data_IF_056320439188
#
_entry.id   IF_056320439188
#
_cell.length_a   1.000
_cell.length_b   1.000
_cell.length_c   1.000
_cell.angle_alpha   90.00
_cell.angle_beta   90.00
_cell.angle_gamma   90.00
#
_symmetry.space_group_name_H-M   'P 1'
#
loop_
_entity.id
_entity.type
_entity.pdbx_description
1 polymer ?
#
# COMPACT_ATOMS: atom_id res chain seq x y z
N UNK A 1 2.65 5.47 -4.43
CA UNK A 1 3.05 6.95 -3.90
C UNK A 1 1.89 7.07 -2.06
N UNK A 2 2.21 8.15 -1.30
CA UNK A 2 1.05 8.69 -1.04
C UNK A 2 0.15 9.21 -1.37
N UNK A 3 -0.89 9.51 -1.24
CA UNK A 3 -2.29 10.36 -1.80
C UNK A 3 -0.89 11.94 -2.56
N UNK A 4 -0.88 12.34 -1.36
CA UNK A 4 -0.26 14.06 -1.74
C UNK A 4 1.17 13.70 -3.02
N UNK A 5 2.14 12.82 -3.50
CA UNK A 5 2.37 12.44 -4.35
C UNK A 5 1.70 12.74 -5.55
N UNK A 6 0.76 11.85 -5.77
CA UNK A 6 -0.34 12.37 -6.88
C UNK A 6 -0.76 13.73 -7.15
N UNK A 7 -1.29 14.23 -6.41
CA UNK A 7 -1.49 15.44 -5.97
C UNK A 7 -0.68 16.59 -6.69
N UNK A 8 0.81 16.21 -5.68
CA UNK A 8 1.39 17.28 -6.25
C UNK A 8 1.96 16.58 -8.01
N UNK A 9 2.09 15.44 -8.48
CA UNK A 9 2.37 15.51 -9.79
C UNK A 9 1.25 15.92 -10.64
N UNK A 10 -0.25 16.30 -9.90
CA UNK A 10 -1.45 16.54 -10.68
C UNK A 10 -1.21 18.14 -10.95
N UNK A 11 -0.67 18.98 -10.10
CA UNK A 11 -0.15 20.60 -10.16
C UNK A 11 1.03 20.68 -11.05
N UNK A 12 1.91 20.35 -10.85
CA UNK A 12 3.45 20.42 -11.78
C UNK A 12 2.66 20.42 -12.92
N UNK A 13 2.07 19.56 -13.57
CA UNK A 13 1.85 18.77 -14.55
C UNK A 13 0.54 19.92 -15.23
N UNK A 14 -0.28 20.36 -14.41
CA UNK A 14 -1.31 20.86 -15.03
C UNK A 14 -2.31 19.90 -15.31
N UNK A 15 -2.35 18.51 -14.54
CA UNK A 15 -2.95 17.29 -14.90
C UNK A 15 -4.25 16.98 -13.69
N UNK A 16 -5.03 17.23 -13.78
CA UNK A 16 -6.16 16.97 -12.59
C UNK A 16 -6.67 16.00 -12.76
N UNK A 17 -6.53 15.04 -13.69
CA UNK A 17 -6.55 13.47 -14.22
C UNK A 17 -5.42 12.85 -13.33
N UNK A 18 -4.27 13.21 -12.71
CA UNK A 18 -2.78 12.63 -12.15
C UNK A 18 -3.14 12.92 -10.34
N UNK A 19 -4.47 13.78 -10.21
CA UNK A 19 -4.61 13.79 -8.74
C UNK A 19 -5.14 12.49 -7.87
N UNK A 20 -4.78 12.44 -6.59
CA UNK A 20 -5.17 10.88 -6.05
C UNK A 20 -6.85 10.35 -6.26
N UNK A 21 -7.15 12.09 -5.90
CA UNK A 21 -8.77 11.46 -6.50
C UNK A 21 -9.08 10.94 -7.42
N UNK A 22 -8.58 11.42 -8.47
CA UNK A 22 -9.01 11.18 -9.72
C UNK A 22 -8.09 9.70 -10.00
N UNK A 23 -7.01 9.76 -9.73
CA UNK A 23 -6.81 8.65 -9.80
C UNK A 23 -7.16 7.28 -9.27
N UNK A 24 -8.08 7.49 -8.15
CA UNK A 24 -8.36 6.48 -7.36
C UNK A 24 -9.98 6.34 -7.36
N UNK A 25 -10.71 7.22 -8.38
CA UNK A 25 -11.55 7.72 -8.95
C UNK A 25 -12.97 6.26 -8.68
N UNK A 26 -12.54 5.01 -9.03
CA UNK A 26 -13.46 4.06 -9.12
C UNK A 26 -13.89 3.54 -8.04
N UNK A 27 -15.03 4.04 -7.50
CA UNK A 27 -16.21 4.63 -6.23
C UNK A 27 -16.33 2.93 -5.64
N UNK A 28 -15.74 1.72 -6.15
CA UNK A 28 -15.66 0.18 -5.20
C UNK A 28 -14.27 -0.05 -4.50
N UNK A 29 -13.53 1.01 -5.30
CA UNK A 29 -12.29 0.38 -4.40
C UNK A 29 -11.31 1.70 -4.27
N UNK A 30 -10.72 2.19 -3.54
CA UNK A 30 -9.56 3.17 -3.20
C UNK A 30 -8.27 2.53 -3.86
N UNK A 31 -7.73 2.52 -4.68
CA UNK A 31 -6.56 2.16 -5.49
C UNK A 31 -7.01 1.23 -6.85
N UNK A 32 -8.02 1.60 -7.28
CA UNK A 32 -8.48 0.42 -8.24
C UNK A 32 -7.90 0.43 -9.77
N UNK A 33 -6.83 1.58 -10.02
CA UNK A 33 -5.45 0.95 -10.98
C UNK A 33 -4.58 0.60 -10.62
N UNK A 34 -4.04 0.68 -9.51
CA UNK A 34 -2.98 -0.33 -8.63
C UNK A 34 -3.44 -1.44 -8.31
N UNK A 35 -4.99 -1.91 -8.10
CA UNK A 35 -5.23 -3.26 -7.94
C UNK A 35 -5.70 -4.19 -9.34
N UNK A 36 -5.99 -3.61 -10.18
CA UNK A 36 -5.77 -4.11 -11.91
C UNK A 36 -4.33 -4.95 -11.82
N UNK A 37 -3.49 -4.35 -11.52
CA UNK A 37 -2.17 -5.04 -11.78
C UNK A 37 -1.97 -6.26 -10.75
N UNK A 38 -2.63 -5.51 -9.57
CA UNK A 38 -1.99 -6.48 -8.24
C UNK A 38 -3.00 -7.84 -8.54
N UNK A 39 -1.97 -9.17 -8.08
CA UNK A 39 -2.58 -10.27 -7.54
C UNK A 39 -2.18 -10.99 -6.55
N UNK A 40 -2.85 -10.04 -5.46
CA UNK A 40 -2.19 -10.71 -3.99
C UNK A 40 -2.60 -12.31 -3.30
N UNK A 41 -1.49 -12.36 -2.94
CA UNK A 41 -1.77 -13.71 -2.51
C UNK A 41 -1.24 -13.81 -0.55
N UNK A 42 -2.52 -14.12 0.09
CA UNK A 42 -2.69 -13.73 1.38
C UNK A 42 -1.75 -15.03 2.26
N UNK A 43 -1.19 -14.09 3.28
CA UNK A 43 -0.44 -15.27 4.19
C UNK A 43 -0.61 -15.21 5.69
N UNK A 44 -0.38 -16.28 6.51
CA UNK A 44 -1.86 -16.83 7.71
C UNK A 44 -0.95 -15.97 8.53
N UNK A 45 1.13 -15.79 8.33
CA UNK A 45 1.26 -15.17 9.57
C UNK A 45 1.77 -13.45 9.67
N UNK A 46 1.21 -13.12 8.69
CA UNK A 46 1.23 -11.69 7.97
C UNK A 46 -0.09 -11.28 7.23
N UNK A 47 -1.12 -11.48 8.04
CA UNK A 47 -2.37 -11.38 7.68
C UNK A 47 -2.76 -9.52 7.56
N UNK A 48 -3.71 -8.91 6.36
CA UNK A 48 -3.80 -7.51 6.12
C UNK A 48 -5.13 -7.81 5.59
N UNK A 49 -5.94 -6.26 5.35
CA UNK A 49 -6.91 -6.34 4.65
C UNK A 49 -6.93 -6.30 3.00
N UNK A 50 -7.51 -7.41 2.89
CA UNK A 50 -7.45 -8.03 1.43
C UNK A 50 -8.77 -7.38 0.74
N UNK A 51 -9.24 -6.56 1.14
CA UNK A 51 -10.44 -5.78 0.36
C UNK A 51 -9.60 -4.56 -0.45
N UNK A 52 -8.50 -4.22 0.35
CA UNK A 52 -7.96 -3.11 0.06
C UNK A 52 -6.81 -3.34 -1.18
N UNK A 53 -6.74 -4.92 -1.58
CA UNK A 53 -5.86 -5.95 -2.40
C UNK A 53 -6.49 -5.95 -3.84
N UNK A 54 -5.42 -6.29 -4.67
CA UNK A 54 -6.26 -6.58 -6.31
C UNK A 54 -5.90 -8.11 -5.82
N UNK A 55 -6.71 -9.19 -6.85
CA UNK A 55 -7.13 -10.29 -6.36
C UNK A 55 -7.14 -11.16 -8.21
N UNK A 56 -6.91 -10.29 -9.36
CA UNK A 56 -7.29 -10.95 -10.91
C UNK A 56 -5.34 -9.96 -12.08
N UNK A 57 -5.11 -9.34 -10.98
CA UNK A 57 -4.05 -8.58 -11.90
C UNK A 57 -2.51 -9.65 -12.50
N UNK A 58 -2.14 -9.17 -13.25
CA UNK A 58 -1.14 -9.95 -13.95
C UNK A 58 -0.22 -9.89 -13.14
N UNK A 59 0.34 -9.48 -12.21
CA UNK A 59 1.35 -9.39 -11.12
C UNK A 59 0.97 -9.51 -9.82
N UNK A 60 1.98 -10.88 -9.63
CA UNK A 60 1.59 -11.50 -8.15
C UNK A 60 2.88 -10.85 -7.38
N UNK A 61 1.68 -10.64 -5.88
CA UNK A 61 2.56 -10.21 -5.04
C UNK A 61 1.91 -10.97 -3.78
N UNK A 62 2.99 -10.89 -2.88
CA UNK A 62 2.84 -11.51 -1.39
C UNK A 62 4.14 -12.02 -0.63
N UNK A 63 3.31 -12.25 0.39
CA UNK A 63 4.81 -12.24 1.41
C UNK A 63 5.80 -13.84 0.75
N UNK A 64 6.58 -13.64 -0.32
CA UNK A 64 7.01 -15.25 -1.01
C UNK A 64 8.83 -14.92 -0.33
N UNK A 65 9.21 -14.15 0.69
CA UNK A 65 10.45 -14.28 0.71
C UNK A 65 10.82 -14.66 2.29
N UNK A 66 12.02 -14.92 2.79
CA UNK A 66 12.21 -15.21 4.20
C UNK A 66 12.60 -13.96 4.57
N UNK A 67 12.26 -13.94 5.47
CA UNK A 67 12.41 -12.83 6.68
C UNK A 67 13.32 -12.89 7.79
N UNK A 68 14.30 -12.83 8.16
CA UNK A 68 15.46 -12.96 9.24
C UNK A 68 14.81 -12.75 10.29
N UNK A 69 14.80 -13.20 11.93
CA UNK A 69 14.97 -13.08 12.62
C UNK A 69 15.09 -11.07 13.35
N UNK A 70 16.60 -10.64 12.45
CA UNK A 70 16.62 -9.54 12.84
C UNK A 70 15.63 -8.34 12.29
N UNK A 71 14.93 -8.75 11.59
CA UNK A 71 13.47 -8.21 10.68
C UNK A 71 12.11 -7.88 11.84
N UNK A 72 11.97 -8.94 12.72
CA UNK A 72 11.07 -9.30 13.71
C UNK A 72 11.32 -7.76 14.31
N UNK A 73 12.71 -8.36 15.22
CA UNK A 73 13.47 -7.42 16.27
C UNK A 73 13.71 -5.64 15.59
N UNK A 74 13.56 -5.32 14.73
CA UNK A 74 13.67 -4.42 13.93
C UNK A 74 12.33 -3.47 14.55
N UNK A 75 11.12 -4.69 13.91
CA UNK A 75 9.47 -3.73 14.22
C UNK A 75 9.20 -3.66 15.29
N UNK A 76 10.14 -4.46 16.37
CA UNK A 76 9.92 -4.21 18.26
C UNK A 76 10.19 -3.09 18.15
N UNK A 77 11.76 -3.15 17.57
CA UNK A 77 12.40 -1.78 18.55
C UNK A 77 11.97 -0.44 18.05
N UNK A 78 11.56 -0.02 16.78
CA UNK A 78 10.35 0.58 16.13
C UNK A 78 9.19 1.20 17.51
N UNK A 79 8.70 -0.05 17.58
CA UNK A 79 7.24 0.16 18.69
C UNK A 79 7.76 0.24 20.13
N UNK A 80 8.53 -0.24 20.44
CA UNK A 80 9.23 0.63 21.87
C UNK A 80 9.75 1.87 21.83
N UNK A 81 10.31 2.84 20.93
CA UNK A 81 10.42 3.96 20.68
C UNK A 81 8.91 5.10 20.18
N UNK A 82 8.10 4.46 20.05
CA UNK A 82 6.40 4.44 20.00
C UNK A 82 5.95 4.80 18.19
N UNK A 83 6.94 4.14 17.22
CA UNK A 83 6.14 3.98 16.02
C UNK A 83 5.43 2.90 16.03
N UNK A 84 4.08 3.30 15.79
CA UNK A 84 3.32 2.18 15.76
C UNK A 84 3.69 0.78 14.18
N UNK A 85 2.97 -0.43 15.14
CA UNK A 85 3.19 -1.69 13.71
C UNK A 85 1.76 -0.97 12.85
N UNK A 86 2.15 -1.30 11.54
CA UNK A 86 1.04 -1.08 10.02
C UNK A 86 1.42 -2.56 10.10
N UNK A 87 0.18 -3.44 9.70
CA UNK A 87 0.24 -4.75 8.96
C UNK A 87 0.66 -4.43 7.35
N UNK A 88 -0.36 -3.10 6.79
CA UNK A 88 -0.01 -2.59 5.42
C UNK A 88 0.03 -1.29 5.30
N UNK A 89 1.51 -1.34 5.08
CA UNK A 89 2.16 0.54 4.96
C UNK A 89 1.44 0.65 3.31
N UNK A 90 0.94 -0.02 2.58
CA UNK A 90 0.56 0.62 1.08
C UNK A 90 -0.59 0.96 1.21
N UNK A 91 -1.71 0.86 2.17
CA UNK A 91 -2.46 1.40 2.84
C UNK A 91 -2.76 2.84 2.58
N UNK A 92 -3.97 3.34 3.43
CA UNK A 92 -4.19 4.91 3.81
C UNK A 92 -3.46 4.99 5.28
N UNK A 93 -3.53 3.81 5.84
CA UNK A 93 -2.58 3.75 6.97
C UNK A 93 -1.08 3.87 7.04
N UNK A 94 -0.60 4.04 5.48
CA UNK A 94 1.03 3.96 5.27
C UNK A 94 0.86 5.25 5.74
N UNK A 95 2.19 5.35 4.65
CA UNK A 95 3.30 6.41 4.68
C UNK A 95 2.64 7.53 4.50
N UNK A 96 2.99 8.54 5.20
CA UNK A 96 2.44 10.07 4.96
C UNK A 96 3.47 10.27 3.98
N UNK A 97 2.98 11.34 3.04
CA UNK A 97 4.52 12.00 1.68
C UNK A 97 3.87 13.58 2.06
#
# INVERSE_FOLDING_TARGET
GAPTDYDEWAKICGRDDWSDKEFRKYVHAPYWYLLKFEKYSPHTKYPVDTSLRGSSGPVDVGYFGFCTKASSNWIEACANIGIPKTPDVNTSAGSLG
#
